data_IF_256275009930
#
_entry.id   IF_256275009930
#
_cell.length_a   1.000
_cell.length_b   1.000
_cell.length_c   1.000
_cell.angle_alpha   90.00
_cell.angle_beta   90.00
_cell.angle_gamma   90.00
#
_symmetry.space_group_name_H-M   'P 1'
#
loop_
_entity.id
_entity.type
_entity.pdbx_description
1 polymer ?
#
# COMPACT_ATOMS: atom_id res chain seq x y z
N UNK A 1 -12.64 18.84 35.35
CA UNK A 1 -13.47 17.85 34.51
C UNK A 1 -13.75 18.29 32.79
N UNK A 2 -12.80 19.07 32.13
CA UNK A 2 -13.02 19.67 31.35
C UNK A 2 -13.56 18.28 29.97
N UNK A 3 -14.15 18.37 28.86
CA UNK A 3 -14.74 17.41 28.34
C UNK A 3 -13.66 17.97 26.77
N UNK A 4 -12.64 17.22 26.64
CA UNK A 4 -11.41 17.40 25.75
C UNK A 4 -12.08 16.58 24.43
N UNK A 5 -13.17 16.48 24.24
CA UNK A 5 -13.58 15.25 23.43
C UNK A 5 -14.48 16.28 22.45
N UNK A 6 -14.09 17.64 22.08
CA UNK A 6 -15.16 19.36 21.42
C UNK A 6 -14.04 18.53 20.10
N UNK A 7 -13.58 17.53 19.58
CA UNK A 7 -13.44 17.25 17.82
C UNK A 7 -13.76 18.98 17.45
N UNK A 8 -12.20 19.26 16.88
CA UNK A 8 -12.08 20.77 16.40
C UNK A 8 -13.22 21.20 15.67
N UNK A 9 -14.03 22.22 15.25
CA UNK A 9 -14.73 22.40 14.64
C UNK A 9 -13.89 22.44 12.98
N UNK A 10 -12.85 22.51 12.44
CA UNK A 10 -12.09 22.65 11.68
C UNK A 10 -12.03 21.32 11.33
N UNK A 11 -11.50 20.17 11.85
CA UNK A 11 -11.65 18.62 11.53
C UNK A 11 -13.02 17.95 10.84
N UNK A 12 -13.73 18.42 11.60
CA UNK A 12 -15.53 18.23 10.98
C UNK A 12 -15.91 19.14 9.55
N UNK A 13 -15.15 20.27 9.24
CA UNK A 13 -15.49 20.70 8.09
C UNK A 13 -14.44 20.30 7.14
N UNK A 14 -13.17 20.06 7.26
CA UNK A 14 -11.99 19.28 5.90
C UNK A 14 -12.62 17.52 6.13
N UNK A 15 -13.60 16.62 6.76
CA UNK A 15 -13.84 15.66 6.78
C UNK A 15 -15.09 15.95 5.88
N UNK A 16 -15.97 16.89 5.97
CA UNK A 16 -17.22 17.24 5.38
C UNK A 16 -16.70 18.04 3.90
N UNK A 17 -15.44 18.58 3.85
CA UNK A 17 -15.31 18.59 2.22
C UNK A 17 -14.89 17.50 1.78
N UNK A 18 -13.71 16.63 2.41
CA UNK A 18 -13.19 15.30 1.74
C UNK A 18 -14.38 14.75 1.11
N UNK A 19 -15.41 14.14 2.07
CA UNK A 19 -16.34 13.38 1.68
C UNK A 19 -16.54 14.01 0.44
N UNK A 20 -17.51 15.35 0.08
CA UNK A 20 -18.34 15.68 -0.87
C UNK A 20 -17.19 15.48 -2.25
N UNK A 21 -15.57 16.03 -2.15
CA UNK A 21 -15.13 15.66 -3.10
C UNK A 21 -14.83 14.45 -3.30
N UNK A 22 -14.85 13.39 -2.65
CA UNK A 22 -14.80 11.84 -3.07
C UNK A 22 -16.57 11.43 -3.28
N UNK A 23 -17.65 11.86 -3.12
CA UNK A 23 -18.76 11.68 -3.90
C UNK A 23 -18.68 12.06 -5.41
N UNK A 24 -18.22 13.41 -5.69
CA UNK A 24 -18.20 14.28 -6.79
C UNK A 24 -17.11 13.31 -7.46
N UNK A 25 -16.08 12.62 -7.38
CA UNK A 25 -15.32 12.24 -7.94
C UNK A 25 -16.18 10.77 -8.56
N UNK A 26 -16.45 10.22 -7.40
CA UNK A 26 -17.26 8.98 -7.60
C UNK A 26 -18.56 9.11 -8.50
N UNK A 27 -19.15 9.76 -8.77
CA UNK A 27 -20.46 10.45 -9.86
C UNK A 27 -19.99 10.88 -11.11
N UNK A 28 -18.61 11.81 -10.61
CA UNK A 28 -17.79 11.78 -12.43
C UNK A 28 -17.91 10.93 -12.85
N UNK A 29 -17.38 9.93 -12.07
CA UNK A 29 -17.01 7.96 -12.72
C UNK A 29 -17.48 7.40 -12.63
N UNK A 30 -18.81 7.64 -12.49
CA UNK A 30 -19.83 6.44 -13.12
C UNK A 30 -19.80 5.32 -12.50
N UNK A 31 -20.49 3.80 -12.75
CA UNK A 31 -20.33 3.17 -12.22
C UNK A 31 -18.83 2.49 -12.09
N UNK A 32 -18.41 2.26 -11.23
CA UNK A 32 -16.53 1.74 -11.39
C UNK A 32 -16.37 0.10 -11.40
N UNK A 33 -17.53 -0.51 -11.23
CA UNK A 33 -17.94 -2.16 -11.15
C UNK A 33 -18.08 -2.43 -12.64
N UNK A 34 -18.39 -1.39 -13.41
CA UNK A 34 -18.55 -1.75 -14.89
C UNK A 34 -17.37 -2.67 -15.65
N UNK A 35 -16.97 -3.47 -16.53
CA UNK A 35 -15.88 -3.94 -16.94
C UNK A 35 -15.14 -2.60 -17.87
N UNK A 36 -15.97 -2.12 -18.60
CA UNK A 36 -15.18 -1.17 -19.07
C UNK A 36 -14.69 0.44 -18.54
N UNK A 37 -14.79 0.52 -17.93
CA UNK A 37 -14.37 1.69 -16.92
C UNK A 37 -13.00 1.76 -16.89
N UNK A 38 -12.03 1.82 -17.11
CA UNK A 38 -10.52 1.20 -17.28
C UNK A 38 -9.93 2.79 -15.97
N UNK A 39 -10.92 3.81 -15.60
CA UNK A 39 -10.65 4.72 -14.83
C UNK A 39 -10.45 4.28 -12.98
N UNK A 40 -11.10 3.12 -12.68
CA UNK A 40 -10.81 2.39 -11.44
C UNK A 40 -9.42 2.11 -11.65
N UNK A 41 -8.86 1.44 -11.83
CA UNK A 41 -7.53 1.28 -12.01
C UNK A 41 -6.46 2.50 -12.23
N UNK A 42 -6.70 3.33 -12.81
CA UNK A 42 -6.35 4.91 -13.21
C UNK A 42 -5.71 5.37 -11.51
N UNK A 43 -7.27 5.38 -10.54
CA UNK A 43 -7.41 6.19 -9.78
C UNK A 43 -6.60 5.74 -8.83
N UNK A 44 -6.03 4.29 -8.37
CA UNK A 44 -5.50 3.70 -7.53
C UNK A 44 -3.99 3.63 -7.98
N UNK A 45 -3.68 4.72 -9.03
CA UNK A 45 -1.82 5.15 -9.11
C UNK A 45 -1.58 5.71 -7.60
N UNK A 46 -1.97 5.64 -7.06
CA UNK A 46 -1.36 6.94 -5.81
C UNK A 46 -0.57 5.34 -5.20
N UNK A 47 -0.75 4.13 -5.22
CA UNK A 47 -0.36 3.13 -4.54
C UNK A 47 -0.41 2.09 -5.72
N UNK A 48 0.77 1.29 -5.85
CA UNK A 48 0.58 0.04 -6.64
C UNK A 48 0.02 -1.14 -6.07
N UNK A 49 -1.03 -1.07 -6.52
CA UNK A 49 -2.05 -2.11 -5.68
C UNK A 49 -1.43 -3.56 -6.82
N UNK A 50 -1.08 -3.73 -7.57
CA UNK A 50 -0.69 -4.74 -8.45
C UNK A 50 0.76 -4.80 -9.27
N UNK A 51 1.94 -5.12 -8.65
CA UNK A 51 3.31 -5.37 -9.52
C UNK A 51 2.60 -6.14 -10.59
N UNK A 52 3.53 -5.08 -11.62
CA UNK A 52 3.60 -5.71 -12.88
C UNK A 52 3.78 -7.68 -13.16
N UNK A 53 4.50 -8.06 -12.32
CA UNK A 53 4.94 -9.71 -11.85
C UNK A 53 3.40 -10.13 -11.35
N UNK A 54 2.38 -9.26 -10.91
CA UNK A 54 1.00 -9.81 -10.46
C UNK A 54 0.31 -10.13 -11.86
N UNK A 55 0.21 -8.30 -12.43
CA UNK A 55 -0.53 -8.42 -13.54
C UNK A 55 -0.66 -9.67 -14.65
N UNK A 56 0.61 -9.83 -15.07
CA UNK A 56 1.20 -11.21 -15.95
C UNK A 56 0.87 -12.06 -15.14
N UNK A 57 0.90 -12.10 -13.97
CA UNK A 57 0.45 -13.86 -13.75
C UNK A 57 -1.05 -13.65 -13.14
N UNK A 58 -1.79 -13.18 -13.05
CA UNK A 58 -3.39 -13.21 -13.25
C UNK A 58 -3.77 -13.29 -14.67
N UNK A 59 -3.19 -12.71 -15.74
CA UNK A 59 -3.67 -12.61 -17.17
C UNK A 59 -3.22 -14.21 -17.19
N UNK A 60 -1.93 -14.47 -17.05
CA UNK A 60 -1.39 -16.29 -18.01
C UNK A 60 -2.15 -17.42 -16.90
N UNK A 61 -2.62 -16.75 -15.34
CA UNK A 61 -3.48 -18.01 -14.81
C UNK A 61 -3.51 -19.36 -15.21
N UNK A 62 -4.75 -18.74 -16.40
CA UNK A 62 -5.65 -19.60 -17.06
C UNK A 62 -4.86 -20.42 -18.11
N UNK A 63 -4.14 -20.10 -18.92
CA UNK A 63 -2.94 -21.03 -19.81
C UNK A 63 -2.17 -22.04 -18.75
N UNK A 64 -1.70 -21.37 -18.02
CA UNK A 64 -0.69 -21.90 -16.98
C UNK A 64 -1.83 -23.07 -15.93
N UNK A 65 -2.72 -22.84 -16.08
CA UNK A 65 -3.47 -24.33 -15.20
C UNK A 65 -4.09 -25.37 -16.17
N UNK A 66 -4.11 -24.86 -17.80
CA UNK A 66 -4.82 -25.54 -18.81
C UNK A 66 -3.20 -26.33 -18.62
N UNK A 67 -2.38 -25.64 -19.29
CA UNK A 67 -1.20 -26.33 -19.69
C UNK A 67 -0.31 -27.49 -18.49
N UNK A 68 -0.68 -27.45 -17.31
CA UNK A 68 -0.46 -27.95 -16.38
C UNK A 68 -0.97 -29.39 -16.39
N UNK A 69 -2.40 -29.00 -15.85
CA UNK A 69 -3.50 -30.16 -16.55
C UNK A 69 -3.10 -30.93 -17.37
N UNK A 70 -3.18 -30.57 -18.90
CA UNK A 70 -2.91 -31.44 -19.87
C UNK A 70 -1.46 -32.54 -19.89
N UNK A 71 -0.32 -32.07 -19.32
CA UNK A 71 0.85 -32.48 -18.90
C UNK A 71 0.91 -33.83 -18.10
N UNK A 72 -0.25 -33.44 -16.56
CA UNK A 72 -0.98 -34.27 -15.98
C UNK A 72 -1.14 -35.62 -16.28
N UNK A 73 -2.00 -34.93 -17.39
CA UNK A 73 -2.87 -36.09 -17.76
C UNK A 73 -1.87 -36.98 -19.05
N UNK A 74 -1.13 -36.16 -19.70
CA UNK A 74 -0.35 -37.19 -20.44
C UNK A 74 0.79 -37.96 -19.73
N UNK A 75 1.33 -37.57 -18.80
CA UNK A 75 2.21 -37.89 -17.79
C UNK A 75 1.53 -39.65 -17.42
N UNK A 76 0.41 -39.04 -16.17
CA UNK A 76 -0.05 -40.04 -16.25
C UNK A 76 -1.11 -41.04 -16.41
N UNK A 77 -1.65 -40.67 -17.93
CA UNK A 77 -2.69 -41.77 -18.87
C UNK A 77 -2.13 -42.20 -20.25
N UNK A 78 -0.75 -41.34 -21.05
CA UNK A 78 -0.40 -42.14 -22.05
C UNK A 78 0.98 -42.61 -21.55
N UNK A 79 1.73 -41.96 -21.16
CA UNK A 79 3.12 -42.04 -20.73
C UNK A 79 3.12 -43.17 -20.01
N UNK A 80 2.57 -43.04 -18.44
CA UNK A 80 2.51 -43.86 -17.75
C UNK A 80 3.78 -43.47 -16.51
N UNK A 81 4.23 -42.72 -16.51
CA UNK A 81 5.31 -42.23 -16.12
C UNK A 81 5.20 -41.97 -14.28
N UNK A 82 3.63 -41.36 -13.82
CA UNK A 82 3.55 -41.03 -12.72
C UNK A 82 1.84 -41.79 -12.51
N UNK A 83 1.84 -42.22 -10.81
CA UNK A 83 0.49 -42.46 -10.68
C UNK A 83 -0.25 -41.34 -10.51
N UNK A 84 -1.83 -41.99 -10.91
CA UNK A 84 -2.76 -41.19 -10.90
C UNK A 84 -3.35 -40.38 -9.59
N UNK A 85 -2.87 -41.06 -8.58
CA UNK A 85 -2.88 -40.78 -7.38
C UNK A 85 -1.91 -39.61 -7.07
N UNK A 86 -0.90 -39.11 -7.75
CA UNK A 86 0.06 -38.34 -7.50
C UNK A 86 -0.41 -37.04 -7.75
N UNK A 87 0.04 -35.97 -6.73
CA UNK A 87 0.06 -35.22 -5.94
C UNK A 87 0.42 -33.35 -7.45
N UNK A 88 -0.08 -32.60 -7.87
CA UNK A 88 0.08 -31.55 -8.60
C UNK A 88 0.84 -30.60 -7.61
N UNK A 89 2.41 -29.95 -7.96
CA UNK A 89 2.91 -29.62 -7.40
C UNK A 89 2.56 -28.12 -7.21
N UNK A 90 2.14 -27.04 -5.87
CA UNK A 90 1.78 -25.86 -6.21
C UNK A 90 2.51 -24.77 -6.61
N UNK A 91 1.97 -23.94 -7.89
CA UNK A 91 2.69 -23.04 -8.10
C UNK A 91 2.93 -22.11 -7.22
N UNK A 92 4.48 -21.98 -7.21
CA UNK A 92 4.56 -20.26 -6.62
C UNK A 92 4.05 -18.92 -7.40
N UNK A 93 2.87 -18.74 -7.63
CA UNK A 93 2.74 -17.11 -8.35
C UNK A 93 2.67 -15.90 -7.65
N UNK A 94 3.04 -14.85 -8.18
CA UNK A 94 2.72 -13.71 -7.53
C UNK A 94 1.89 -13.62 -7.21
N UNK A 95 1.05 -13.37 -6.47
CA UNK A 95 -0.52 -13.26 -6.01
C UNK A 95 -0.52 -12.35 -5.15
N UNK A 96 -1.87 -11.78 -4.30
CA UNK A 96 -2.05 -10.73 -3.58
C UNK A 96 -1.88 -10.91 -2.34
N UNK A 97 -1.41 -12.13 -1.99
CA UNK A 97 -1.20 -12.98 -0.58
C UNK A 97 0.54 -12.97 -0.40
N UNK A 98 1.28 -13.09 -1.72
CA UNK A 98 2.52 -12.67 -1.58
C UNK A 98 2.65 -11.61 -1.86
N UNK A 99 2.48 -10.47 -1.13
CA UNK A 99 2.80 -9.27 -1.34
C UNK A 99 4.69 -9.34 -0.50
N UNK A 100 5.81 -9.42 -1.79
CA UNK A 100 7.28 -9.28 -1.13
C UNK A 100 6.83 -8.01 0.01
N UNK A 101 7.16 -8.08 1.52
CA UNK A 101 7.20 -6.61 1.69
C UNK A 101 7.49 -6.00 1.48
N UNK A 102 6.73 -4.64 1.56
CA UNK A 102 7.01 -3.30 0.80
C UNK A 102 9.03 -2.84 1.06
N UNK A 103 9.64 -2.47 0.31
CA UNK A 103 10.71 -2.08 0.39
C UNK A 103 10.95 -0.94 1.33
N UNK A 104 10.43 -1.11 2.99
CA UNK A 104 10.94 0.07 3.79
C UNK A 104 12.05 0.55 3.43
N UNK A 105 12.42 1.47 2.65
CA UNK A 105 12.73 2.23 2.34
C UNK A 105 13.04 2.73 4.31
N UNK A 106 14.41 2.10 4.32
CA UNK A 106 14.55 2.93 5.83
C UNK A 106 15.12 4.04 5.47
N UNK A 107 14.22 5.37 5.14
CA UNK A 107 15.17 6.75 5.57
C UNK A 107 15.98 6.69 6.48
N UNK A 108 16.94 6.06 6.00
CA UNK A 108 18.20 6.74 7.46
C UNK A 108 18.58 7.95 6.90
N UNK A 109 17.46 9.02 7.76
CA UNK A 109 17.69 10.35 7.92
C UNK A 109 19.35 10.13 8.98
N UNK A 110 19.96 10.45 7.97
CA UNK A 110 21.43 10.84 8.63
C UNK A 110 21.18 11.98 8.76
N UNK A 111 21.09 11.96 10.45
CA UNK A 111 21.32 13.14 11.39
C UNK A 111 22.90 13.29 11.49
N UNK A 112 23.44 14.37 11.12
CA UNK A 112 24.74 14.73 11.23
C UNK A 112 24.84 14.66 12.75
N UNK A 113 26.33 14.78 13.31
CA UNK A 113 26.23 14.92 14.17
C UNK A 113 26.22 16.43 14.70
N UNK A 114 26.37 17.30 13.69
CA UNK A 114 26.02 18.67 13.70
C UNK A 114 24.77 19.11 14.31
N UNK A 115 23.85 18.46 13.31
CA UNK A 115 22.31 18.43 13.39
C UNK A 115 21.68 18.29 14.76
N UNK A 116 22.07 17.17 15.20
CA UNK A 116 21.94 16.40 16.49
C UNK A 116 22.41 17.85 17.95
N UNK A 117 23.50 17.88 17.62
CA UNK A 117 23.91 18.89 18.41
C UNK A 117 23.57 20.40 18.45
N UNK A 118 22.86 20.77 17.23
CA UNK A 118 22.17 22.42 17.45
C UNK A 118 21.01 22.09 17.86
N UNK A 119 20.04 20.72 17.53
CA UNK A 119 18.87 20.47 17.92
C UNK A 119 18.91 20.04 19.59
N UNK A 120 19.88 19.53 20.11
CA UNK A 120 20.28 19.62 21.93
C UNK A 120 20.23 21.01 22.56
N UNK A 121 21.38 21.74 21.87
CA UNK A 121 21.23 23.19 22.17
C UNK A 121 19.91 24.11 22.23
N UNK A 122 19.27 23.69 21.22
CA UNK A 122 17.89 24.24 20.91
C UNK A 122 17.19 23.86 22.46
N UNK A 123 16.66 22.63 22.02
CA UNK A 123 15.91 21.79 22.73
C UNK A 123 15.68 22.33 24.30
N UNK A 124 17.19 22.20 24.83
CA UNK A 124 17.19 22.50 26.56
C UNK A 124 16.77 23.81 26.76
N UNK A 125 16.79 24.83 26.66
CA UNK A 125 16.59 26.22 26.99
C UNK A 125 15.06 26.01 26.09
N UNK A 126 14.46 25.09 25.10
CA UNK A 126 13.25 25.78 24.65
C UNK A 126 12.61 25.27 26.10
N UNK A 127 12.66 23.70 26.58
CA UNK A 127 11.90 22.98 27.75
C UNK A 127 12.05 24.06 28.55
N UNK A 128 13.14 24.64 28.76
CA UNK A 128 13.47 25.71 30.59
C UNK A 128 12.35 26.90 30.07
N UNK A 129 12.05 27.47 29.09
CA UNK A 129 11.14 28.13 28.50
C UNK A 129 9.65 28.09 28.19
N UNK A 130 8.88 27.32 28.83
CA UNK A 130 7.66 26.38 28.49
C UNK A 130 7.33 26.54 27.00
N UNK A 131 8.35 26.55 26.25
CA UNK A 131 7.93 26.49 24.76
C UNK A 131 7.84 27.49 24.02
N UNK A 132 8.63 28.61 24.55
CA UNK A 132 8.45 29.74 23.91
C UNK A 132 10.06 30.13 23.25
N UNK A 133 9.81 30.51 22.13
CA UNK A 133 10.96 29.97 20.80
C UNK A 133 11.28 31.36 20.93
N UNK A 134 10.58 32.42 20.47
CA UNK A 134 10.93 33.79 20.64
C UNK A 134 12.58 34.22 21.30
N UNK A 135 11.90 33.60 22.74
CA UNK A 135 13.00 34.09 23.92
C UNK A 135 14.50 33.01 23.90
N UNK A 136 14.40 32.15 22.64
CA UNK A 136 15.72 31.49 22.37
C UNK A 136 16.76 32.41 21.84
N UNK A 137 15.99 33.64 21.01
CA UNK A 137 17.04 33.61 20.31
C UNK A 137 17.21 35.24 20.68
N UNK A 138 16.54 36.17 21.38
CA UNK A 138 16.95 37.02 22.33
C UNK A 138 17.71 36.52 23.35
N UNK A 139 19.28 37.17 22.84
CA UNK A 139 20.48 37.14 23.70
C UNK A 139 20.72 38.37 24.39
#
# INVERSE_FOLDING_TARGET
MTDQHEQLPSFQAIFFSQVNELVAALEKMGNLFIEDNHYFFVFIDSDDIMSEEMVKTVRESTRLGQQKHSNFIEKCLVKRELPMTDLLPRSRLALFSNKQPWPIQKTSLSISESDFTLFARLYIPYQARNGDVEKIFQA
#
